data_IF_720559830091
#
_entry.id   IF_720559830091
#
_cell.length_a   1.000
_cell.length_b   1.000
_cell.length_c   1.000
_cell.angle_alpha   90.00
_cell.angle_beta   90.00
_cell.angle_gamma   90.00
#
_symmetry.space_group_name_H-M   'P 1'
#
loop_
_entity.id
_entity.type
_entity.pdbx_description
1 polymer ?
#
# COMPACT_ATOMS: atom_id res chain seq x y z
N UNK A 1 4.95 3.52 -24.79
CA UNK A 1 4.97 4.26 -23.58
C UNK A 1 4.32 2.68 -22.65
N UNK A 2 5.03 2.14 -22.10
CA UNK A 2 4.33 1.38 -21.03
C UNK A 2 4.99 1.00 -19.75
N UNK A 3 5.08 1.46 -19.23
CA UNK A 3 5.66 1.16 -17.85
C UNK A 3 5.30 0.41 -16.96
N UNK A 4 5.62 -1.11 -17.65
CA UNK A 4 5.46 -1.84 -16.64
C UNK A 4 5.41 -1.51 -15.05
N UNK A 5 4.75 -1.17 -14.45
CA UNK A 5 4.47 -0.50 -12.81
C UNK A 5 4.22 -1.53 -12.08
N UNK A 6 4.96 -2.08 -11.19
CA UNK A 6 4.24 -2.59 -10.14
C UNK A 6 2.94 -2.06 -9.74
N UNK A 7 2.27 -2.71 -9.44
CA UNK A 7 0.91 -2.34 -8.79
C UNK A 7 1.17 -1.21 -7.81
N UNK A 8 0.64 -0.06 -7.93
CA UNK A 8 1.25 1.26 -7.39
C UNK A 8 0.30 1.35 -6.21
N UNK A 9 -0.03 2.31 -5.10
CA UNK A 9 -0.69 2.73 -4.28
C UNK A 9 -2.11 2.43 -4.72
N UNK A 10 -1.83 3.62 -5.82
CA UNK A 10 -3.46 3.92 -6.28
C UNK A 10 -4.05 3.10 -6.98
N UNK A 11 -3.41 1.40 -7.71
CA UNK A 11 -3.98 0.74 -7.62
C UNK A 11 -4.88 -0.39 -7.03
N UNK A 12 -4.68 0.08 -5.38
CA UNK A 12 -5.06 -0.74 -4.71
C UNK A 12 -6.22 0.80 -4.11
N UNK A 13 -5.90 2.02 -3.66
CA UNK A 13 -6.66 3.10 -3.42
C UNK A 13 -7.97 3.08 -4.66
N UNK A 14 -8.61 2.00 -3.99
CA UNK A 14 -9.99 1.82 -5.12
C UNK A 14 -11.06 2.81 -4.77
N UNK A 15 -11.52 3.14 -3.42
CA UNK A 15 -12.25 4.37 -3.27
C UNK A 15 -11.77 6.06 -3.44
N UNK A 16 -10.30 5.98 -3.84
CA UNK A 16 -9.65 7.31 -4.00
C UNK A 16 -9.61 7.76 -2.30
N UNK A 17 -9.83 7.59 -1.51
CA UNK A 17 -9.36 8.46 -0.29
C UNK A 17 -8.53 8.77 0.00
N UNK A 18 -7.15 8.38 -0.66
CA UNK A 18 -6.21 8.58 -0.43
C UNK A 18 -4.94 7.51 0.38
N UNK A 19 -5.50 6.66 0.76
CA UNK A 19 -5.67 5.16 1.73
C UNK A 19 -5.95 3.97 1.27
N UNK A 20 -5.39 3.05 1.55
CA UNK A 20 -5.65 1.39 1.30
C UNK A 20 -6.43 0.82 2.70
N UNK A 21 -7.83 1.04 2.30
CA UNK A 21 -8.23 -0.15 3.56
C UNK A 21 -8.03 -1.61 4.10
N UNK A 22 -7.65 -2.04 4.86
CA UNK A 22 -7.69 -3.47 4.95
C UNK A 22 -8.23 -4.81 3.81
N UNK A 23 -9.48 -3.94 3.70
CA UNK A 23 -10.73 -4.02 3.09
C UNK A 23 -10.24 -4.53 1.15
N UNK A 24 -9.73 -3.32 1.00
CA UNK A 24 -9.20 -2.83 -0.94
C UNK A 24 -8.13 -3.74 -0.70
N UNK A 25 -7.52 -3.86 0.56
CA UNK A 25 -5.70 -4.33 -0.13
C UNK A 25 -6.33 -6.16 -0.31
N UNK A 26 -7.13 -6.73 0.65
CA UNK A 26 -8.25 -8.11 0.27
C UNK A 26 -8.41 -8.07 -0.90
N UNK A 27 -9.14 -7.41 -1.33
CA UNK A 27 -10.30 -7.23 -2.34
C UNK A 27 -9.35 -7.33 -3.83
N UNK A 28 -8.07 -7.43 -3.33
CA UNK A 28 -6.84 -7.25 -4.57
C UNK A 28 -5.91 -8.32 -4.45
N UNK A 29 -6.19 -8.87 -3.64
CA UNK A 29 -5.70 -10.51 -3.06
C UNK A 29 -4.07 -10.37 -2.44
N UNK A 30 -4.17 -8.93 -1.74
CA UNK A 30 -3.48 -8.76 -0.59
C UNK A 30 -3.78 -9.72 0.37
N UNK A 31 -2.32 -10.17 1.34
CA UNK A 31 -2.37 -10.58 2.36
C UNK A 31 -2.08 -9.81 4.05
N UNK A 32 -2.86 -9.98 4.72
CA UNK A 32 -3.02 -9.37 6.06
C UNK A 32 -1.58 -9.32 6.88
N UNK A 33 -1.12 -10.13 6.52
CA UNK A 33 0.54 -10.02 7.07
C UNK A 33 1.28 -8.40 6.03
N UNK A 34 1.29 -8.92 5.03
CA UNK A 34 1.38 -7.78 4.45
C UNK A 34 1.32 -6.43 4.35
N UNK A 35 -0.01 -6.37 4.62
CA UNK A 35 -0.68 -5.17 5.42
C UNK A 35 -0.06 -4.81 6.50
N UNK A 36 -0.35 -5.52 7.50
CA UNK A 36 0.44 -5.59 8.75
C UNK A 36 1.60 -5.12 8.79
N UNK A 37 2.68 -5.13 8.08
CA UNK A 37 3.88 -4.91 8.08
C UNK A 37 4.04 -3.29 7.51
N UNK A 38 3.23 -3.11 6.34
CA UNK A 38 3.43 -2.00 5.83
C UNK A 38 2.95 -0.96 6.75
N UNK A 39 1.22 -1.23 7.99
CA UNK A 39 0.70 -0.55 8.80
C UNK A 39 1.53 -0.37 9.71
N UNK A 40 2.12 1.07 10.08
CA UNK A 40 2.72 1.94 10.83
C UNK A 40 2.14 2.26 12.07
N UNK A 41 1.21 2.62 11.44
CA UNK A 41 0.28 3.59 12.36
C UNK A 41 -0.76 2.44 13.10
N UNK A 42 -0.75 1.28 12.54
CA UNK A 42 -1.97 0.25 12.81
C UNK A 42 -3.36 0.68 13.35
N UNK A 43 -4.02 1.55 12.25
CA UNK A 43 -4.93 2.52 11.99
C UNK A 43 -6.07 1.36 10.75
N UNK A 44 -5.83 0.47 10.82
CA UNK A 44 -6.09 -0.63 10.02
C UNK A 44 -6.29 -0.18 8.10
N UNK A 45 -5.47 0.83 7.78
CA UNK A 45 -5.42 1.83 6.32
C UNK A 45 -3.91 1.54 6.36
N UNK A 46 -3.62 1.53 5.08
CA UNK A 46 -2.37 2.16 4.24
C UNK A 46 -2.53 3.43 3.71
N UNK A 47 -1.41 4.50 4.33
CA UNK A 47 -1.43 5.50 3.66
C UNK A 47 -0.37 5.80 3.08
N UNK A 48 -0.77 6.83 1.87
CA UNK A 48 0.34 6.68 0.98
C UNK A 48 1.96 6.86 0.88
N UNK A 49 1.63 7.36 2.30
CA UNK A 49 3.21 7.82 2.74
C UNK A 49 3.53 6.29 3.62
N UNK A 50 2.48 5.49 4.25
CA UNK A 50 2.96 4.07 4.81
C UNK A 50 3.60 3.36 3.39
N UNK A 51 2.50 3.35 2.68
CA UNK A 51 3.31 2.53 1.27
C UNK A 51 4.41 3.26 0.86
N UNK A 52 4.79 3.96 0.66
CA UNK A 52 6.06 4.78 0.09
C UNK A 52 7.11 4.49 1.39
N UNK A 53 6.63 4.57 2.07
CA UNK A 53 8.18 4.12 3.13
C UNK A 53 8.32 2.77 3.08
N UNK A 54 7.09 1.73 3.06
CA UNK A 54 7.35 0.34 2.79
C UNK A 54 8.25 0.08 1.66
N UNK A 55 8.23 0.79 -0.01
CA UNK A 55 8.87 0.47 -1.05
C UNK A 55 10.09 1.68 -0.75
N UNK A 56 10.00 2.57 0.11
CA UNK A 56 11.55 3.39 0.08
C UNK A 56 12.39 3.16 0.79
N UNK A 57 12.42 2.31 2.05
CA UNK A 57 13.04 1.98 3.01
C UNK A 57 13.96 0.17 2.72
N UNK A 58 14.44 0.55 1.33
CA UNK A 58 15.48 0.06 1.35
C UNK A 58 16.56 1.07 0.52
N UNK A 59 16.49 1.94 0.52
CA UNK A 59 17.59 3.24 -0.58
C UNK A 59 17.50 4.37 0.60
N UNK A 60 18.27 4.41 1.28
CA UNK A 60 19.08 5.58 1.95
C UNK A 60 19.85 4.90 3.09
N UNK A 61 21.12 4.44 2.39
CA UNK A 61 22.59 4.33 3.21
C UNK A 61 23.07 5.16 1.76
#
# INVERSE_FOLDING_TARGET
MAKAASPSFKDYDSNGDGKVSQEEFRALGGDDQAFSKADANRDNQLSSEEFAKVGANETRS
#
